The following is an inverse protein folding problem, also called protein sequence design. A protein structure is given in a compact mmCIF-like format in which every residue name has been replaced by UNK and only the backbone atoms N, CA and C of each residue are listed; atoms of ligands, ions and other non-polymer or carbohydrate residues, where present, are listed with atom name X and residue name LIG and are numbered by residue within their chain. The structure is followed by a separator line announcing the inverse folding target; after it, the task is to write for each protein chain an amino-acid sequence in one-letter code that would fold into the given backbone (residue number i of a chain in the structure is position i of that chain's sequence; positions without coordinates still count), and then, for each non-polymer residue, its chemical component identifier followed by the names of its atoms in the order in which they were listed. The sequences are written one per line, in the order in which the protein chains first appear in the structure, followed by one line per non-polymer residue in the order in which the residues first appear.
data_IF_742249342665
#
_entry.id   IF_742249342665
#
_cell.length_a   1.000
_cell.length_b   1.000
_cell.length_c   1.000
_cell.angle_alpha   90.00
_cell.angle_beta   90.00
_cell.angle_gamma   90.00
#
_symmetry.space_group_name_H-M   'P 1'
#
loop_
_entity.id
_entity.type
_entity.pdbx_description
1 polymer ?
#
# COMPACT_ATOMS: atom_id res chain seq x y z
N UNK A 1 67.92 23.89 -27.76
CA UNK A 1 67.53 22.45 -28.12
C UNK A 1 67.95 22.21 -26.35
N UNK A 2 65.92 21.56 -25.99
CA UNK A 2 65.94 20.76 -24.26
C UNK A 2 66.70 21.54 -23.29
N UNK A 3 65.23 21.91 -22.67
CA UNK A 3 65.43 22.28 -21.57
C UNK A 3 64.76 20.42 -20.49
N UNK A 4 65.59 20.25 -19.87
CA UNK A 4 65.29 19.04 -18.86
C UNK A 4 65.40 19.40 -17.52
N UNK A 5 64.23 19.15 -16.55
CA UNK A 5 64.48 19.88 -15.38
C UNK A 5 63.57 18.63 -14.66
N UNK A 6 64.45 17.86 -13.81
CA UNK A 6 63.69 16.74 -12.67
C UNK A 6 62.46 17.19 -12.50
N UNK A 7 61.63 16.32 -11.68
CA UNK A 7 61.01 15.45 -10.82
C UNK A 7 60.80 16.25 -9.41
N UNK A 8 60.42 16.97 -9.05
CA UNK A 8 60.46 17.05 -7.01
C UNK A 8 59.29 18.35 -6.98
N UNK A 9 57.93 18.23 -7.37
CA UNK A 9 56.55 18.95 -7.29
C UNK A 9 55.51 18.89 -7.03
N UNK A 10 55.44 17.58 -6.25
CA UNK A 10 54.50 16.65 -6.48
C UNK A 10 53.65 16.70 -5.01
N UNK A 11 54.89 17.35 -3.79
CA UNK A 11 54.40 17.12 -2.44
C UNK A 11 54.26 17.99 -1.80
N UNK A 12 53.33 19.64 -2.49
CA UNK A 12 52.95 20.90 -1.58
C UNK A 12 51.54 20.99 -2.02
N UNK A 13 50.69 20.56 -2.76
CA UNK A 13 49.07 20.61 -3.33
C UNK A 13 48.51 20.01 -2.48
N UNK A 14 48.29 19.17 -1.49
CA UNK A 14 47.22 18.10 -0.48
C UNK A 14 46.69 18.65 0.37
N UNK A 15 47.39 19.41 0.97
CA UNK A 15 47.21 19.89 2.07
C UNK A 15 45.84 21.18 2.21
N UNK A 16 45.61 22.10 0.74
CA UNK A 16 44.58 22.85 0.90
C UNK A 16 43.08 22.42 0.26
N UNK A 17 42.95 21.14 0.28
CA UNK A 17 41.92 20.84 -0.46
C UNK A 17 40.85 19.93 0.84
N UNK A 18 41.65 19.89 2.40
CA UNK A 18 40.37 19.43 3.19
C UNK A 18 39.82 20.36 4.32
N UNK A 19 40.34 21.91 3.76
CA UNK A 19 39.44 22.85 4.31
C UNK A 19 37.68 23.06 3.38
N UNK A 20 37.54 22.78 2.45
CA UNK A 20 35.77 22.97 1.68
C UNK A 20 34.96 22.48 2.00
N UNK A 21 34.98 21.23 2.37
CA UNK A 21 34.27 20.34 2.48
C UNK A 21 33.41 20.04 3.88
N UNK A 22 33.60 21.05 4.86
CA UNK A 22 33.08 21.36 6.05
C UNK A 22 31.70 22.55 6.04
N UNK A 23 31.29 22.95 5.49
CA UNK A 23 29.99 23.79 5.76
C UNK A 23 28.22 22.67 5.33
N UNK A 24 28.88 21.92 4.85
CA UNK A 24 27.39 21.07 4.49
C UNK A 24 26.88 20.35 5.28
N UNK A 25 27.53 19.79 6.55
CA UNK A 25 27.02 19.09 7.53
C UNK A 25 26.45 20.12 8.34
N UNK A 26 25.95 21.35 8.37
CA UNK A 26 25.39 22.17 9.44
C UNK A 26 23.88 22.52 8.60
N UNK A 27 23.55 21.96 7.52
CA UNK A 27 22.02 22.11 6.88
C UNK A 27 21.50 20.72 7.26
N UNK A 28 21.73 19.58 8.18
CA UNK A 28 20.92 18.28 8.65
C UNK A 28 20.08 18.90 10.07
N UNK A 29 19.89 20.64 10.05
CA UNK A 29 18.70 20.77 11.17
C UNK A 29 17.34 20.09 11.01
N UNK A 30 17.08 18.67 11.41
CA UNK A 30 16.06 18.20 11.73
C UNK A 30 14.73 19.51 11.19
N UNK A 31 14.06 19.11 10.53
CA UNK A 31 12.84 19.36 10.39
C UNK A 31 12.17 18.35 11.02
N UNK A 32 12.26 18.77 12.38
CA UNK A 32 11.10 17.99 13.19
C UNK A 32 9.98 18.00 13.37
N UNK A 33 9.47 17.70 12.36
CA UNK A 33 7.66 17.97 12.12
C UNK A 33 7.36 16.69 13.12
N UNK A 34 6.75 17.66 14.61
CA UNK A 34 6.44 18.04 15.47
C UNK A 34 4.69 17.46 14.99
N UNK A 35 4.29 16.56 14.62
CA UNK A 35 2.98 16.65 14.38
C UNK A 35 2.30 17.16 15.68
N UNK A 36 1.60 18.27 15.80
CA UNK A 36 0.31 18.18 16.47
C UNK A 36 -0.30 17.09 16.79
N UNK A 37 -0.60 17.02 18.43
CA UNK A 37 -1.52 16.18 18.71
C UNK A 37 -2.62 15.87 18.41
N UNK A 38 -3.09 17.45 17.93
CA UNK A 38 -4.57 17.26 17.50
C UNK A 38 -4.64 16.69 15.80
N UNK A 39 -3.18 17.06 15.71
CA UNK A 39 -3.34 16.15 13.99
C UNK A 39 -3.08 15.06 13.85
N UNK A 40 -2.59 14.44 14.99
CA UNK A 40 -2.69 12.89 15.24
C UNK A 40 -3.86 12.22 14.97
N UNK A 41 -4.87 13.37 16.21
CA UNK A 41 -5.65 12.89 16.71
C UNK A 41 -6.85 12.94 15.22
N UNK A 42 -6.95 13.69 14.85
CA UNK A 42 -7.26 14.01 13.60
C UNK A 42 -7.88 12.69 12.83
N UNK A 43 -6.24 12.60 12.24
CA UNK A 43 -5.77 11.48 11.47
C UNK A 43 -6.05 9.67 12.06
N UNK A 44 -5.78 9.57 13.82
CA UNK A 44 -6.47 8.09 14.03
C UNK A 44 -8.05 8.04 13.51
N UNK A 45 -8.93 8.93 13.66
CA UNK A 45 -10.31 9.52 13.51
C UNK A 45 -10.49 9.36 12.44
N UNK A 46 -9.49 9.96 11.28
CA UNK A 46 -10.27 9.97 9.78
C UNK A 46 -9.79 8.14 9.60
N UNK A 47 -8.83 7.93 9.89
CA UNK A 47 -8.31 5.96 9.56
C UNK A 47 -9.04 5.64 9.84
N UNK A 48 -10.06 5.11 11.29
CA UNK A 48 -10.72 4.73 11.74
C UNK A 48 -11.63 4.68 11.04
N UNK A 49 -12.42 5.73 10.59
CA UNK A 49 -13.82 5.76 9.72
C UNK A 49 -13.81 5.58 7.96
N UNK A 50 -12.35 5.53 7.61
CA UNK A 50 -12.04 4.90 6.52
C UNK A 50 -12.05 3.47 6.47
N UNK A 51 -11.29 2.96 7.60
CA UNK A 51 -11.41 1.62 7.87
C UNK A 51 -12.97 1.07 7.80
N UNK A 52 -13.69 1.24 8.61
CA UNK A 52 -15.28 0.94 9.09
C UNK A 52 -15.99 0.73 7.63
N UNK A 53 -15.97 2.06 6.89
CA UNK A 53 -16.43 2.47 5.47
C UNK A 53 -16.11 1.29 4.68
N UNK A 54 -14.97 1.14 4.46
CA UNK A 54 -14.08 0.04 3.74
C UNK A 54 -14.73 -1.30 4.29
N UNK A 55 -14.67 -1.38 5.52
CA UNK A 55 -15.26 -2.86 6.45
C UNK A 55 -16.61 -3.04 5.54
N UNK A 56 -17.22 -2.16 5.80
CA UNK A 56 -18.93 -2.33 5.27
C UNK A 56 -19.00 -2.26 4.21
N UNK A 57 -18.65 -1.67 3.04
CA UNK A 57 -18.20 -2.26 1.84
C UNK A 57 -17.69 -3.69 1.38
N UNK A 58 -17.10 -4.07 1.90
CA UNK A 58 -16.19 -5.05 1.67
C UNK A 58 -17.09 -6.48 2.18
N UNK A 59 -17.92 -6.21 3.02
CA UNK A 59 -18.74 -7.10 3.85
C UNK A 59 -20.14 -7.12 3.08
N UNK A 60 -20.98 -5.94 2.77
CA UNK A 60 -21.82 -6.08 2.00
C UNK A 60 -21.52 -6.76 0.63
N UNK A 61 -20.52 -6.85 -0.20
CA UNK A 61 -20.24 -7.18 -1.23
C UNK A 61 -20.15 -8.87 -1.25
N UNK A 62 -19.32 -9.43 0.01
CA UNK A 62 -19.35 -10.89 0.48
C UNK A 62 -20.75 -11.17 0.84
N UNK A 63 -21.55 -10.47 1.15
CA UNK A 63 -22.98 -11.12 1.41
C UNK A 63 -23.85 -10.97 0.55
N UNK A 64 -23.76 -10.68 -0.62
CA UNK A 64 -24.54 -10.61 -2.21
C UNK A 64 -24.66 -12.31 -2.33
N UNK A 65 -26.09 -12.02 -2.40
CA UNK A 65 -26.79 -13.81 -2.93
C UNK A 65 -26.32 -14.23 -3.79
N UNK A 66 -25.59 -13.67 -4.91
CA UNK A 66 -24.70 -14.23 -6.01
C UNK A 66 -23.66 -14.07 -5.69
N UNK A 67 -22.94 -13.89 -4.69
CA UNK A 67 -21.58 -14.28 -4.31
C UNK A 67 -21.48 -15.27 -3.98
N UNK A 68 -22.17 -15.26 -2.16
CA UNK A 68 -22.50 -16.21 -1.86
C UNK A 68 -22.70 -17.57 -2.68
N UNK A 69 -23.55 -17.65 -3.55
CA UNK A 69 -23.94 -18.71 -4.72
C UNK A 69 -22.28 -19.21 -5.24
N UNK A 70 -21.62 -17.96 -5.90
CA UNK A 70 -20.39 -18.60 -6.39
C UNK A 70 -19.61 -19.14 -5.37
N UNK A 71 -19.18 -18.17 -4.63
CA UNK A 71 -18.41 -18.84 -3.04
C UNK A 71 -18.83 -20.47 -3.26
N UNK A 72 -20.01 -20.90 -2.72
CA UNK A 72 -20.61 -22.32 -2.68
C UNK A 72 -20.45 -23.22 -3.82
N UNK A 73 -20.47 -23.30 -4.99
CA UNK A 73 -20.57 -23.76 -6.10
C UNK A 73 -18.70 -23.86 -6.61
N UNK A 74 -17.86 -22.94 -5.73
CA UNK A 74 -16.34 -23.41 -5.77
C UNK A 74 -15.85 -23.87 -4.63
N UNK A 75 -16.75 -24.51 -3.63
CA UNK A 75 -16.32 -24.72 -2.41
C UNK A 75 -15.46 -24.02 -1.81
N UNK A 76 -15.22 -22.77 -1.87
CA UNK A 76 -14.92 -21.85 -0.71
C UNK A 76 -15.66 -21.48 -0.16
N UNK A 77 -14.90 -21.74 1.33
CA UNK A 77 -16.32 -21.13 2.88
C UNK A 77 -16.42 -19.82 2.99
N UNK A 78 -17.56 -19.61 2.76
CA UNK A 78 -18.13 -18.26 3.20
C UNK A 78 -17.60 -17.71 4.43
N UNK A 79 -17.74 -18.38 5.39
CA UNK A 79 -17.25 -18.16 6.60
C UNK A 79 -15.82 -17.80 6.65
N UNK A 80 -14.77 -18.74 6.30
CA UNK A 80 -13.77 -18.13 5.94
C UNK A 80 -13.19 -16.80 5.42
N UNK A 81 -13.86 -16.58 4.25
CA UNK A 81 -14.13 -15.07 3.68
C UNK A 81 -14.15 -14.05 4.70
N UNK A 82 -15.14 -14.67 5.20
CA UNK A 82 -15.66 -12.87 6.61
C UNK A 82 -15.02 -12.87 7.21
N UNK A 83 -13.99 -13.94 7.86
CA UNK A 83 -12.98 -13.94 8.71
C UNK A 83 -12.03 -13.67 8.35
N UNK A 84 -11.23 -13.35 6.88
CA UNK A 84 -10.26 -12.64 6.28
C UNK A 84 -10.22 -11.25 6.16
N UNK A 85 -11.71 -10.83 6.00
CA UNK A 85 -12.02 -9.63 5.44
C UNK A 85 -11.28 -8.40 6.75
N UNK A 86 -11.54 -8.68 8.12
CA UNK A 86 -10.99 -8.10 9.30
C UNK A 86 -9.31 -8.47 9.32
N UNK A 87 -8.73 -9.13 8.83
CA UNK A 87 -7.31 -9.20 9.14
C UNK A 87 -6.59 -8.57 7.96
N UNK A 88 -7.32 -7.55 7.05
CA UNK A 88 -6.64 -6.87 5.87
C UNK A 88 -6.23 -6.15 6.85
N UNK A 89 -4.81 -5.43 6.10
CA UNK A 89 -4.54 -3.80 6.86
C UNK A 89 -5.23 -2.63 5.72
N UNK A 90 -5.20 -1.41 6.41
CA UNK A 90 -6.20 -0.40 6.21
C UNK A 90 -6.21 -0.36 4.51
N UNK A 91 -4.86 -0.42 4.22
CA UNK A 91 -4.53 -0.26 2.61
C UNK A 91 -4.92 -1.28 2.02
N UNK A 92 -4.67 -2.73 1.65
CA UNK A 92 -5.63 -3.88 1.30
C UNK A 92 -6.83 -3.75 1.65
N UNK A 93 -7.79 -3.18 2.54
CA UNK A 93 -9.22 -3.22 2.45
C UNK A 93 -9.61 -1.89 2.33
N UNK A 94 -8.98 -0.89 1.64
CA UNK A 94 -9.40 0.25 1.52
C UNK A 94 -8.96 -0.30 -0.65
N UNK A 95 -8.01 -0.71 -0.95
CA UNK A 95 -7.76 -1.30 -2.34
C UNK A 95 -9.00 -2.50 -2.63
N UNK A 96 -9.42 -3.05 -1.52
CA UNK A 96 -10.56 -4.16 -1.70
C UNK A 96 -11.52 -3.77 -2.38
N UNK A 97 -12.01 -2.66 -1.15
CA UNK A 97 -13.32 -1.69 -0.95
C UNK A 97 -13.58 -1.27 -2.61
N UNK A 98 -12.36 -0.40 -3.27
CA UNK A 98 -12.56 0.97 -4.09
C UNK A 98 -12.60 -0.75 -5.21
N UNK A 99 -12.27 -1.95 -5.36
CA UNK A 99 -12.15 -3.15 -6.98
C UNK A 99 -13.86 -3.43 -6.72
N UNK A 100 -14.33 -3.36 -5.14
CA UNK A 100 -15.57 -4.13 -4.85
C UNK A 100 -16.68 -3.33 -5.89
N UNK A 101 -16.32 -1.81 -5.42
CA UNK A 101 -17.32 -0.48 -5.49
C UNK A 101 -17.65 -0.61 -7.33
N UNK A 102 -15.92 -0.76 -7.58
CA UNK A 102 -15.67 -1.03 -9.51
C UNK A 102 -16.57 -1.97 -10.01
N UNK A 103 -16.44 -3.19 -9.40
CA UNK A 103 -17.13 -4.50 -10.03
C UNK A 103 -18.99 -4.43 -9.55
N UNK A 104 -19.23 -3.45 -8.59
CA UNK A 104 -20.54 -3.22 -8.34
C UNK A 104 -21.05 -2.40 -9.51
N UNK A 105 -20.60 -1.35 -9.80
CA UNK A 105 -21.21 -0.46 -11.28
C UNK A 105 -20.64 -0.99 -12.15
N UNK A 106 -19.68 -1.68 -12.62
CA UNK A 106 -19.29 -2.04 -13.91
C UNK A 106 -20.63 -4.15 -14.26
N UNK A 107 -21.29 -3.99 -12.81
CA UNK A 107 -22.54 -5.15 -12.91
C UNK A 107 -23.33 -4.65 -13.50
N UNK A 108 -23.88 -3.50 -12.78
CA UNK A 108 -24.72 -2.41 -13.16
C UNK A 108 -24.77 -2.05 -14.19
N UNK A 109 -23.64 -1.70 -14.75
CA UNK A 109 -23.95 -1.17 -16.00
C UNK A 109 -24.11 -2.40 -17.34
N UNK A 110 -24.07 -3.24 -16.56
CA UNK A 110 -24.07 -4.70 -17.61
C UNK A 110 -22.70 -4.79 -18.87
N UNK A 111 -21.82 -3.84 -17.96
CA UNK A 111 -20.55 -4.50 -18.78
C UNK A 111 -19.87 -5.52 -19.02
N UNK A 112 -20.32 -6.52 -17.32
CA UNK A 112 -19.36 -7.78 -16.99
C UNK A 112 -20.35 -8.91 -17.58
N UNK A 113 -19.96 -10.01 -18.20
CA UNK A 113 -21.03 -11.17 -18.33
C UNK A 113 -21.02 -11.98 -16.96
N UNK A 114 -22.10 -12.56 -16.75
CA UNK A 114 -22.17 -13.55 -15.70
C UNK A 114 -20.93 -14.88 -15.17
N UNK A 115 -19.79 -15.03 -16.34
CA UNK A 115 -18.73 -15.71 -16.54
C UNK A 115 -17.81 -15.01 -15.85
N UNK A 116 -17.41 -13.53 -16.58
CA UNK A 116 -16.59 -12.70 -15.79
C UNK A 116 -16.59 -12.42 -14.45
N UNK A 117 -18.08 -11.99 -14.13
CA UNK A 117 -18.53 -11.54 -12.65
C UNK A 117 -18.38 -13.00 -11.67
N UNK A 118 -18.60 -14.37 -12.61
CA UNK A 118 -17.97 -15.55 -11.53
C UNK A 118 -16.24 -15.78 -11.16
N UNK A 119 -15.56 -15.00 -11.96
CA UNK A 119 -14.01 -15.32 -12.19
C UNK A 119 -13.25 -13.85 -11.04
N UNK A 120 -14.34 -13.00 -11.93
CA UNK A 120 -13.88 -12.03 -10.36
C UNK A 120 -14.35 -12.55 -9.00
N UNK A 121 -15.32 -12.62 -8.62
CA UNK A 121 -15.69 -13.05 -7.22
C UNK A 121 -15.04 -14.22 -7.17
N UNK A 122 -14.24 -15.00 -7.61
CA UNK A 122 -13.27 -16.60 -6.98
C UNK A 122 -11.70 -15.59 -7.21
N UNK A 123 -11.51 -15.19 -7.82
CA UNK A 123 -9.96 -14.14 -7.48
C UNK A 123 -10.17 -13.32 -6.76
N UNK A 124 -11.18 -12.95 -5.74
CA UNK A 124 -11.29 -11.62 -4.66
C UNK A 124 -11.22 -12.77 -3.30
N UNK A 125 -12.13 -14.12 -3.70
CA UNK A 125 -12.34 -14.53 -2.69
C UNK A 125 -10.77 -15.51 -2.30
N UNK A 126 -10.38 -15.60 -3.38
CA UNK A 126 -8.68 -16.66 -3.15
C UNK A 126 -7.87 -15.32 -2.61
N UNK A 127 -7.64 -14.50 -3.06
CA UNK A 127 -6.85 -13.49 -2.37
C UNK A 127 -6.52 -12.86 -0.99
N UNK A 128 -8.14 -12.91 -0.61
CA UNK A 128 -8.13 -12.87 0.68
C UNK A 128 -8.07 -14.17 1.14
N UNK A 129 -8.09 -15.10 1.44
CA UNK A 129 -7.96 -16.18 1.92
C UNK A 129 -6.65 -16.38 2.06
N UNK A 130 -5.84 -16.16 0.80
CA UNK A 130 -3.92 -16.23 1.04
C UNK A 130 -3.93 -15.47 1.99
N UNK A 131 -4.38 -13.94 1.83
CA UNK A 131 -4.12 -13.06 2.77
C UNK A 131 -3.94 -13.23 4.05
N UNK A 132 -5.60 -14.31 4.78
CA UNK A 132 -5.49 -14.57 5.77
C UNK A 132 -4.52 -15.97 6.64
N UNK A 133 -4.37 -16.58 5.23
CA UNK A 133 -2.93 -17.65 5.29
C UNK A 133 -2.05 -16.98 6.00
N UNK A 134 -1.34 -16.28 4.79
CA UNK A 134 -0.07 -15.10 5.30
C UNK A 134 -0.04 -14.70 6.61
N UNK A 135 -1.15 -14.05 7.22
CA UNK A 135 -1.43 -13.29 8.30
C UNK A 135 -1.47 -14.34 9.74
N UNK A 136 -2.26 -15.05 9.29
CA UNK A 136 -2.53 -16.11 10.86
C UNK A 136 -1.16 -17.21 10.89
#
# INVERSE_FOLDING_TARGET
MAPNFPRSTAAALVTFTLGLLLPFAAKLQAQDHVVPAADLQQQIQNAAHAREQNLAKVQRFFSEERVKKVLKTTRVDPQKVRKAIPSLSDEELARLASQTDKIQRDIAAGALTNTQITYIIIALATALLVTLIFVA
#
